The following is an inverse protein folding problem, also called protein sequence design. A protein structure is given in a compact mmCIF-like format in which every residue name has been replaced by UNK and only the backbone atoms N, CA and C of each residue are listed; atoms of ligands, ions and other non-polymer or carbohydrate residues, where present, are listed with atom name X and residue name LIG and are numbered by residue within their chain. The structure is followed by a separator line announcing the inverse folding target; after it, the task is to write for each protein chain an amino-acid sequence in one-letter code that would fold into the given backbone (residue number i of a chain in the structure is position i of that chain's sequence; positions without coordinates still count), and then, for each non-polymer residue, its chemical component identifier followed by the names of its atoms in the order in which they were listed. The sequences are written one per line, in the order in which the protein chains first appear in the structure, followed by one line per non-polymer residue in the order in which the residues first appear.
data_IF_290190040950
#
_entry.id   IF_290190040950
#
_cell.length_a   1.000
_cell.length_b   1.000
_cell.length_c   1.000
_cell.angle_alpha   90.00
_cell.angle_beta   90.00
_cell.angle_gamma   90.00
#
_symmetry.space_group_name_H-M   'P 1'
#
loop_
_entity.id
_entity.type
_entity.pdbx_description
1 polymer ?
#
# COMPACT_ATOMS: atom_id res chain seq x y z
N UNK A 1 20.27 46.72 -15.37
CA UNK A 1 18.56 46.67 -15.31
C UNK A 1 18.44 45.32 -15.53
N UNK A 2 18.45 45.10 -16.39
CA UNK A 2 17.56 43.41 -17.05
C UNK A 2 17.92 42.45 -16.13
N UNK A 3 19.25 42.07 -15.73
CA UNK A 3 19.51 41.08 -15.13
C UNK A 3 18.65 41.02 -13.39
N UNK A 4 18.58 42.09 -12.81
CA UNK A 4 17.53 42.39 -11.83
C UNK A 4 16.38 41.73 -12.08
N UNK A 5 15.75 42.49 -12.88
CA UNK A 5 14.40 41.84 -13.25
C UNK A 5 13.99 40.51 -13.41
N UNK A 6 15.14 40.30 -13.93
CA UNK A 6 15.27 38.64 -14.16
C UNK A 6 15.63 37.72 -13.00
N UNK A 7 16.15 38.06 -12.07
CA UNK A 7 16.33 37.27 -10.86
C UNK A 7 15.40 37.81 -9.93
N UNK A 8 14.80 38.41 -10.28
CA UNK A 8 13.45 39.19 -9.39
C UNK A 8 12.65 38.60 -9.76
N UNK A 9 11.73 38.14 -10.69
CA UNK A 9 11.43 37.00 -11.80
C UNK A 9 11.30 35.71 -11.40
N UNK A 10 12.23 34.96 -10.90
CA UNK A 10 12.76 33.83 -10.98
C UNK A 10 12.66 33.97 -9.38
N UNK A 11 13.11 34.51 -8.55
CA UNK A 11 12.73 34.68 -7.35
C UNK A 11 11.68 34.17 -6.72
N UNK A 12 10.58 35.27 -7.55
CA UNK A 12 8.94 34.65 -7.19
C UNK A 12 8.32 33.67 -7.96
N UNK A 13 8.83 33.04 -9.25
CA UNK A 13 8.46 31.90 -9.36
C UNK A 13 9.21 30.68 -8.48
N UNK A 14 10.37 30.98 -8.12
CA UNK A 14 10.43 29.73 -6.83
C UNK A 14 10.15 29.64 -5.81
N UNK A 15 9.68 30.54 -5.11
CA UNK A 15 8.78 30.46 -3.94
C UNK A 15 7.14 30.22 -4.51
N UNK A 16 6.99 30.50 -5.46
CA UNK A 16 5.73 30.08 -5.57
C UNK A 16 5.78 28.89 -6.29
N UNK A 17 6.53 28.58 -7.16
CA UNK A 17 6.32 27.32 -7.76
C UNK A 17 7.05 26.21 -7.00
N UNK A 18 7.99 25.91 -5.87
CA UNK A 18 8.42 25.05 -5.06
C UNK A 18 7.16 24.17 -4.32
N UNK A 19 6.35 24.86 -2.95
CA UNK A 19 5.28 24.21 -2.77
C UNK A 19 4.26 23.44 -4.01
N UNK A 20 4.16 23.50 -4.70
CA UNK A 20 2.92 23.52 -6.24
C UNK A 20 4.27 21.91 -6.38
N UNK A 21 5.31 22.05 -6.21
CA UNK A 21 6.09 21.10 -6.54
C UNK A 21 6.05 19.80 -5.84
N UNK A 22 6.56 20.19 -4.59
CA UNK A 22 6.19 19.41 -3.45
C UNK A 22 5.03 18.92 -3.11
N UNK A 23 3.87 19.68 -3.57
CA UNK A 23 2.45 18.66 -3.60
C UNK A 23 2.43 18.03 -4.54
N UNK A 24 3.00 18.07 -5.77
CA UNK A 24 2.65 17.17 -6.87
C UNK A 24 3.58 16.00 -6.65
N UNK A 25 4.58 15.92 -6.01
CA UNK A 25 6.00 14.82 -5.61
C UNK A 25 4.45 13.84 -4.82
N UNK A 26 3.96 14.61 -3.35
CA UNK A 26 3.33 13.66 -2.36
C UNK A 26 2.17 12.37 -3.10
N UNK A 27 1.75 13.68 -4.14
CA UNK A 27 0.68 12.77 -4.84
C UNK A 27 0.98 12.29 -5.40
N UNK A 28 1.95 11.82 -6.56
CA UNK A 28 2.62 10.38 -7.18
C UNK A 28 3.25 9.64 -6.05
N UNK A 29 4.06 10.25 -4.74
CA UNK A 29 4.24 9.16 -4.29
C UNK A 29 2.93 8.36 -3.10
N UNK A 30 2.04 8.85 -3.04
CA UNK A 30 0.62 8.27 -2.69
C UNK A 30 0.03 7.07 -3.91
N UNK A 31 -0.01 8.05 -5.34
CA UNK A 31 -0.39 6.93 -6.55
C UNK A 31 0.17 5.75 -6.34
N UNK A 32 1.87 6.02 -6.60
CA UNK A 32 2.47 4.80 -6.58
C UNK A 32 2.53 3.95 -5.62
N UNK A 33 2.18 4.45 -4.06
CA UNK A 33 2.48 2.82 -3.30
C UNK A 33 1.07 2.07 -3.43
N UNK A 34 -0.39 3.04 -3.83
CA UNK A 34 -1.81 2.12 -4.35
C UNK A 34 -1.56 1.45 -4.91
N UNK A 35 -0.37 1.95 -6.11
CA UNK A 35 -0.53 1.29 -7.28
C UNK A 35 -0.12 -0.52 -7.27
N UNK A 36 1.06 0.18 -6.37
CA UNK A 36 2.04 -1.28 -6.04
C UNK A 36 1.75 -2.40 -5.18
N UNK A 37 0.71 -1.72 -4.58
CA UNK A 37 0.07 -3.17 -3.34
C UNK A 37 -1.39 -3.45 -4.22
N UNK A 38 -1.83 -3.13 -4.55
CA UNK A 38 -3.41 -3.23 -5.53
C UNK A 38 -2.60 -3.94 -6.22
N UNK A 39 -1.61 -4.05 -7.36
CA UNK A 39 -0.86 -5.16 -7.88
C UNK A 39 -0.23 -6.19 -7.62
N UNK A 40 0.26 -5.92 -6.42
CA UNK A 40 0.85 -7.12 -5.47
C UNK A 40 -0.52 -8.01 -5.40
N UNK A 41 -1.95 -7.49 -4.22
CA UNK A 41 -2.65 -7.94 -4.23
C UNK A 41 -3.08 -8.84 -5.48
N UNK A 42 -3.12 -8.04 -6.62
CA UNK A 42 -4.10 -8.85 -7.76
C UNK A 42 -3.17 -9.74 -8.54
N UNK A 43 -1.74 -9.51 -8.03
CA UNK A 43 -1.04 -10.77 -9.00
C UNK A 43 -1.26 -12.40 -7.63
N UNK A 44 -1.34 -11.85 -6.24
CA UNK A 44 -1.63 -12.88 -5.15
C UNK A 44 -2.81 -13.58 -5.53
N UNK A 45 -3.74 -12.58 -5.74
CA UNK A 45 -5.02 -13.56 -6.65
C UNK A 45 -4.66 -14.55 -7.36
N UNK A 46 -4.56 -13.72 -8.71
CA UNK A 46 -4.03 -14.85 -9.54
C UNK A 46 -2.95 -16.16 -9.76
N UNK A 47 -1.79 -15.32 -8.53
CA UNK A 47 -0.83 -16.66 -8.43
C UNK A 47 -1.69 -17.72 -7.41
N UNK A 48 -2.62 -17.48 -6.62
CA UNK A 48 -3.21 -18.34 -5.98
C UNK A 48 -4.44 -19.51 -7.24
N UNK A 49 -4.74 -18.67 -8.09
CA UNK A 49 -4.85 -19.35 -8.84
C UNK A 49 -4.63 -20.34 -10.18
N UNK A 50 -3.55 -19.79 -10.41
CA UNK A 50 -2.34 -20.60 -10.95
C UNK A 50 -1.93 -21.57 -10.65
N UNK A 51 -1.14 -21.36 -9.33
CA UNK A 51 -0.60 -22.43 -8.78
C UNK A 51 -1.68 -23.51 -8.32
N UNK A 52 -2.87 -22.82 -8.14
CA UNK A 52 -4.17 -23.81 -7.60
C UNK A 52 -3.74 -24.42 -6.16
N UNK A 53 -2.81 -22.94 -5.45
CA UNK A 53 -2.99 -23.03 -3.80
C UNK A 53 -3.08 -21.73 -3.24
N UNK A 54 -3.16 -22.08 -1.81
CA UNK A 54 -3.72 -20.60 -1.02
C UNK A 54 -2.18 -19.70 -0.95
N UNK A 55 -2.60 -18.36 -1.59
CA UNK A 55 -1.71 -17.50 -1.43
C UNK A 55 -1.65 -16.53 -0.38
N UNK A 56 -0.92 -16.13 0.71
CA UNK A 56 -1.42 -14.83 1.68
C UNK A 56 -0.08 -14.08 1.28
N UNK A 57 -0.97 -12.75 1.14
CA UNK A 57 -0.23 -11.49 1.23
C UNK A 57 -0.60 -10.89 3.17
N UNK A 58 0.53 -10.44 3.46
CA UNK A 58 0.77 -9.90 5.09
C UNK A 58 2.04 -8.81 4.80
N UNK A 59 1.96 -8.00 5.58
CA UNK A 59 2.97 -6.99 6.29
C UNK A 59 4.03 -8.02 6.66
N UNK A 60 5.71 -7.37 6.80
CA UNK A 60 6.28 -8.12 7.11
C UNK A 60 7.58 -8.25 6.33
N UNK A 61 8.27 -9.09 6.30
CA UNK A 61 9.90 -9.54 5.35
C UNK A 61 9.78 -10.83 4.95
N UNK A 62 11.11 -10.97 4.25
CA UNK A 62 10.93 -12.30 3.92
C UNK A 62 11.76 -12.65 4.72
N UNK A 63 12.57 -12.61 5.45
CA UNK A 63 13.40 -13.24 6.63
C UNK A 63 12.54 -13.70 8.08
N UNK A 64 11.86 -12.70 7.88
CA UNK A 64 10.95 -12.66 9.46
C UNK A 64 9.73 -13.53 9.44
N UNK A 65 8.97 -13.08 7.77
CA UNK A 65 7.56 -13.63 7.44
C UNK A 65 6.60 -12.79 7.82
N UNK A 66 5.41 -12.87 8.48
CA UNK A 66 4.27 -12.40 8.41
C UNK A 66 4.62 -11.30 9.47
N UNK A 67 4.10 -10.41 10.07
CA UNK A 67 3.94 -9.36 11.20
C UNK A 67 2.59 -9.77 11.54
N UNK A 68 2.01 -9.94 12.89
CA UNK A 68 1.28 -9.69 13.52
C UNK A 68 0.76 -8.38 13.87
N UNK A 69 0.75 -7.48 12.89
CA UNK A 69 0.56 -5.59 12.87
C UNK A 69 -0.48 -5.77 11.57
N UNK A 70 -0.96 -4.70 11.74
CA UNK A 70 -2.21 -4.00 10.77
C UNK A 70 -1.32 -2.52 9.77
N UNK A 71 -0.04 -3.02 10.30
CA UNK A 71 1.09 -1.81 9.64
C UNK A 71 1.29 -2.23 8.68
N UNK A 72 1.32 -1.96 7.10
CA UNK A 72 2.40 -2.57 6.46
C UNK A 72 3.18 -1.19 5.65
N UNK A 73 3.32 -0.39 6.19
CA UNK A 73 4.33 0.71 6.07
C UNK A 73 5.77 0.15 5.97
N UNK A 74 6.27 -0.50 6.80
CA UNK A 74 7.60 -1.11 7.20
C UNK A 74 7.95 -2.26 6.00
N UNK A 75 6.65 -2.54 4.63
CA UNK A 75 7.04 -3.59 3.70
C UNK A 75 5.60 -4.71 4.28
N UNK A 76 5.77 -5.55 3.56
CA UNK A 76 4.76 -6.70 2.91
C UNK A 76 4.97 -7.75 1.90
N UNK A 77 4.66 -8.67 2.44
CA UNK A 77 5.34 -10.04 1.61
C UNK A 77 4.02 -10.90 0.86
N UNK A 78 4.17 -11.59 -0.14
CA UNK A 78 3.45 -12.60 -0.72
C UNK A 78 3.79 -13.83 -0.77
N UNK A 79 3.28 -15.11 -0.11
CA UNK A 79 3.64 -16.13 -0.33
C UNK A 79 2.48 -17.30 -0.91
N UNK A 80 2.99 -18.59 -1.55
CA UNK A 80 2.04 -19.82 -1.32
C UNK A 80 2.18 -20.44 -0.12
N UNK A 81 0.92 -20.26 0.37
CA UNK A 81 0.95 -20.73 1.60
C UNK A 81 0.38 -22.90 1.54
N UNK A 82 1.13 -23.60 1.65
CA UNK A 82 0.89 -25.07 1.30
C UNK A 82 0.43 -25.42 1.97
N UNK A 83 0.88 -25.13 3.52
CA UNK A 83 0.23 -25.81 4.44
C UNK A 83 -0.95 -25.39 5.13
N UNK A 84 -1.33 -23.79 4.99
CA UNK A 84 -2.50 -23.36 5.56
C UNK A 84 -2.51 -22.91 6.50
N UNK A 85 -0.87 -21.89 7.08
CA UNK A 85 -0.77 -21.82 8.45
C UNK A 85 -0.83 -20.58 8.81
N UNK A 86 -0.90 -19.69 7.17
CA UNK A 86 -0.77 -18.47 6.79
C UNK A 86 0.64 -17.76 7.65
N UNK A 87 1.80 -18.39 7.68
CA UNK A 87 2.71 -17.72 8.39
C UNK A 87 4.04 -18.41 7.06
N UNK A 88 4.85 -17.59 6.54
CA UNK A 88 6.01 -17.89 5.48
C UNK A 88 6.75 -18.29 6.45
N UNK A 89 7.29 -19.76 6.32
CA UNK A 89 8.45 -20.53 6.24
C UNK A 89 9.18 -20.83 5.12
N UNK A 90 10.55 -21.47 5.59
CA UNK A 90 11.83 -21.16 4.55
C UNK A 90 11.59 -22.10 2.86
N UNK A 91 10.73 -23.05 3.10
CA UNK A 91 10.34 -23.53 2.01
C UNK A 91 9.44 -23.55 1.12
N UNK A 92 8.29 -22.30 1.73
CA UNK A 92 7.72 -21.40 0.82
C UNK A 92 7.84 -20.89 -0.49
N UNK A 93 7.18 -20.93 -1.17
CA UNK A 93 7.71 -19.96 -2.51
C UNK A 93 7.39 -18.20 -2.40
N UNK A 94 8.55 -17.41 -2.33
CA UNK A 94 8.18 -16.19 -2.10
C UNK A 94 7.62 -15.82 -3.53
N UNK A 95 6.22 -14.96 -3.70
CA UNK A 95 6.12 -14.51 -4.68
C UNK A 95 6.16 -13.23 -5.06
N UNK A 96 5.99 -11.98 -4.00
CA UNK A 96 6.29 -10.86 -3.91
C UNK A 96 6.73 -10.07 -2.76
N UNK A 97 7.22 -9.42 -3.10
CA UNK A 97 8.17 -8.44 -1.47
C UNK A 97 7.91 -6.81 -1.66
N UNK A 98 6.95 -6.58 -1.10
CA UNK A 98 6.69 -5.06 -1.12
C UNK A 98 7.81 -4.16 -0.22
N UNK A 99 8.64 -3.26 -0.53
CA UNK A 99 9.37 -2.01 -0.01
C UNK A 99 8.35 -1.39 1.13
N UNK A 100 9.06 -1.10 2.02
CA UNK A 100 8.64 0.32 2.82
C UNK A 100 8.39 1.63 1.85
N UNK A 101 7.77 2.02 2.71
CA UNK A 101 7.44 3.68 2.17
C UNK A 101 7.98 4.59 2.93
N UNK A 102 8.86 5.28 2.40
CA UNK A 102 8.94 6.62 3.96
C UNK A 102 7.66 7.84 3.45
N UNK A 103 7.80 7.96 4.70
CA UNK A 103 6.44 9.13 5.45
C UNK A 103 5.01 9.12 4.98
N UNK A 104 4.94 7.70 4.31
CA UNK A 104 3.26 6.93 4.48
C UNK A 104 2.73 5.94 5.21
N UNK A 105 2.20 6.19 6.30
CA UNK A 105 1.08 5.24 6.70
C UNK A 105 -0.19 4.04 6.07
N UNK A 106 0.10 2.84 6.06
CA UNK A 106 -0.73 2.01 5.17
C UNK A 106 -1.02 0.99 6.27
N UNK A 107 -1.98 0.98 6.73
CA UNK A 107 -2.79 0.63 7.76
C UNK A 107 -4.24 -0.50 6.99
N UNK A 108 -4.20 -1.71 7.94
CA UNK A 108 -5.36 -2.94 7.54
C UNK A 108 -5.96 -2.41 8.56
N UNK A 109 -7.50 -2.41 7.92
CA UNK A 109 -8.35 -2.76 9.35
C UNK A 109 -8.40 -3.68 10.44
N UNK A 110 -8.74 -2.79 11.64
CA UNK A 110 -8.21 -3.52 12.96
C UNK A 110 -8.53 -5.44 12.48
N UNK A 111 -8.23 -6.79 13.07
CA UNK A 111 -8.11 -7.76 13.42
C UNK A 111 -8.04 -8.49 11.64
N UNK A 112 -7.26 -7.58 10.59
CA UNK A 112 -6.76 -8.13 9.36
C UNK A 112 -5.47 -8.01 8.43
N UNK A 113 -4.72 -8.66 9.36
CA UNK A 113 -3.45 -8.72 9.15
C UNK A 113 -3.10 -9.11 8.18
N UNK A 114 -3.14 -10.10 7.60
CA UNK A 114 -3.58 -11.19 6.25
C UNK A 114 -4.69 -11.06 5.37
N UNK A 115 -4.04 -10.85 4.12
CA UNK A 115 -4.96 -11.52 3.14
C UNK A 115 -4.61 -12.85 2.36
N UNK A 116 -5.66 -14.05 2.27
CA UNK A 116 -5.60 -14.71 1.91
C UNK A 116 -6.47 -14.88 0.37
N UNK A 117 -6.01 -15.27 -0.21
CA UNK A 117 -6.44 -15.87 -1.90
C UNK A 117 -6.68 -17.34 -1.75
N UNK A 118 -7.82 -18.22 -2.25
CA UNK A 118 -8.30 -19.31 -1.99
C UNK A 118 -8.04 -19.52 -3.73
N UNK A 119 -7.29 -20.92 -4.24
CA UNK A 119 -7.54 -21.60 -5.85
C UNK A 119 -8.42 -20.79 -6.37
N UNK A 120 -9.85 -20.79 -6.20
CA UNK A 120 -10.95 -20.07 -6.91
C UNK A 120 -11.16 -18.20 -7.36
N UNK A 121 -9.89 -17.67 -6.38
CA UNK A 121 -9.38 -16.27 -6.37
C UNK A 121 -10.77 -16.17 -5.49
N UNK A 122 -11.04 -16.59 -4.83
CA UNK A 122 -11.89 -15.51 -3.36
C UNK A 122 -11.08 -15.15 -2.13
N UNK A 123 -11.23 -14.58 -1.39
CA UNK A 123 -10.83 -13.88 -0.33
C UNK A 123 -11.34 -13.94 0.68
N UNK A 124 -11.72 -15.19 1.36
CA UNK A 124 -12.72 -15.66 2.28
C UNK A 124 -12.56 -14.74 3.61
N UNK A 125 -13.71 -14.60 4.56
CA UNK A 125 -13.20 -14.18 6.10
C UNK A 125 -14.68 -12.54 6.06
N UNK A 126 -14.02 -11.42 6.43
CA UNK A 126 -14.68 -10.43 6.25
C UNK A 126 -14.18 -9.75 5.37
N UNK A 127 -14.35 -8.94 4.65
CA UNK A 127 -13.92 -7.56 3.79
C UNK A 127 -13.23 -6.55 4.45
N UNK A 128 -11.85 -7.02 3.81
CA UNK A 128 -10.79 -6.09 4.15
C UNK A 128 -10.25 -5.03 3.63
N UNK A 129 -9.33 -4.14 4.49
CA UNK A 129 -9.23 -3.13 3.52
C UNK A 129 -7.84 -2.20 4.23
N UNK A 130 -7.14 -1.57 3.49
CA UNK A 130 -5.76 -1.50 3.43
C UNK A 130 -5.74 -0.29 3.29
N UNK A 131 -5.68 1.05 3.69
CA UNK A 131 -5.80 2.69 3.85
C UNK A 131 -4.70 3.11 4.21
N UNK A 132 -4.06 4.29 3.46
CA UNK A 132 -2.92 5.09 2.81
C UNK A 132 -3.36 6.64 2.92
N UNK A 133 -2.63 6.69 4.00
CA UNK A 133 -2.01 8.16 4.53
C UNK A 133 -0.77 8.71 4.38
N UNK A 134 -0.62 9.70 3.87
CA UNK A 134 0.87 10.52 3.76
C UNK A 134 0.84 11.84 3.84
N UNK A 135 1.72 12.73 3.76
CA UNK A 135 2.16 14.26 4.17
C UNK A 135 1.09 15.06 3.68
N UNK A 136 0.20 14.43 2.57
CA UNK A 136 -0.92 15.66 1.76
C UNK A 136 -2.07 15.33 3.13
N UNK A 137 -2.17 14.43 4.17
CA UNK A 137 -3.46 14.62 4.99
C UNK A 137 -4.65 13.64 4.42
N UNK A 138 -5.40 13.12 4.96
CA UNK A 138 -6.64 12.72 5.35
C UNK A 138 -7.14 13.35 3.79
N UNK A 139 -7.33 14.24 3.35
CA UNK A 139 -7.81 14.50 1.84
C UNK A 139 -7.28 13.77 0.30
N UNK A 140 -6.06 13.21 0.88
CA UNK A 140 -5.34 12.82 -0.03
C UNK A 140 -5.61 11.52 -0.21
N UNK A 141 -5.84 10.81 1.18
CA UNK A 141 -5.97 9.41 1.30
C UNK A 141 -6.50 8.69 0.48
N UNK A 142 -6.13 7.36 0.41
CA UNK A 142 -6.95 6.16 -0.54
C UNK A 142 -6.76 5.23 0.68
N UNK A 143 -8.05 4.17 -0.08
CA UNK A 143 -8.47 3.09 0.45
C UNK A 143 -7.94 1.56 -0.58
N UNK A 144 -7.65 0.31 -0.33
CA UNK A 144 -7.64 -0.62 -0.96
C UNK A 144 -9.22 -1.35 -0.33
N UNK A 145 -10.04 -1.67 -1.16
CA UNK A 145 -11.59 -2.41 -0.51
C UNK A 145 -10.97 -3.76 -1.65
N UNK A 146 -11.15 -5.14 -0.85
CA UNK A 146 -10.45 -6.25 -0.82
C UNK A 146 -12.28 -7.20 -0.51
N UNK A 147 -13.14 -7.49 -1.31
CA UNK A 147 -14.42 -8.01 -0.95
C UNK A 147 -14.09 -9.66 -0.92
N UNK A 148 -14.75 -10.41 -0.70
CA UNK A 148 -14.55 -11.90 -0.12
C UNK A 148 -14.48 -12.95 -1.26
N UNK A 149 -14.85 -12.19 -2.53
CA UNK A 149 -14.98 -12.89 -3.45
C UNK A 149 -13.44 -12.43 -4.34
N UNK A 150 -12.60 -11.49 -3.70
CA UNK A 150 -11.47 -11.38 -4.39
C UNK A 150 -10.92 -9.91 -5.47
N UNK A 151 -12.63 -9.53 -5.19
CA UNK A 151 -12.43 -7.87 -6.32
C UNK A 151 -11.27 -7.04 -4.68
N UNK A 152 -10.45 -6.83 -5.63
CA UNK A 152 -9.83 -5.46 -5.07
C UNK A 152 -10.33 -4.08 -5.97
N UNK A 153 -10.58 -3.03 -5.43
CA UNK A 153 -10.99 -1.90 -5.54
C UNK A 153 -10.39 -0.33 -4.94
N UNK A 154 -9.99 0.57 -5.60
CA UNK A 154 -9.55 2.08 -5.06
C UNK A 154 -10.97 2.47 -4.52
N UNK A 155 -10.68 3.84 -3.05
CA UNK A 155 -11.75 4.10 -3.04
C UNK A 155 -11.03 5.46 -2.06
N UNK A 156 -11.90 6.25 -2.22
CA UNK A 156 -11.21 7.49 -1.57
C UNK A 156 -11.26 7.55 -0.14
N UNK A 157 -10.56 7.93 0.76
CA UNK A 157 -10.97 7.96 2.25
C UNK A 157 -10.91 9.40 3.09
N UNK A 158 -11.20 10.04 2.79
CA UNK A 158 -10.97 12.16 3.09
C UNK A 158 -11.59 11.77 4.69
N UNK A 159 -12.55 10.80 5.05
CA UNK A 159 -13.05 10.73 6.25
C UNK A 159 -12.21 10.07 7.83
N UNK A 160 -10.63 10.03 6.98
CA UNK A 160 -9.73 8.98 8.00
C UNK A 160 -9.44 9.72 9.17
N UNK A 161 -9.28 9.30 10.26
CA UNK A 161 -9.31 10.20 11.42
C UNK A 161 -7.70 10.67 11.44
N UNK A 162 -7.66 11.95 11.53
CA UNK A 162 -6.34 12.86 11.16
C UNK A 162 -5.20 12.46 12.37
N UNK A 163 -5.34 11.58 13.13
CA UNK A 163 -4.31 11.00 13.90
C UNK A 163 -3.40 10.03 13.23
N UNK A 164 -4.27 9.61 12.29
CA UNK A 164 -3.74 8.27 11.45
C UNK A 164 -2.83 8.64 10.47
N UNK A 165 -2.56 9.95 10.06
CA UNK A 165 -1.66 10.47 8.93
C UNK A 165 -0.31 11.13 9.55
N UNK A 166 0.74 10.83 8.88
CA UNK A 166 2.01 11.10 9.57
C UNK A 166 2.01 12.50 8.91
N UNK A 167 2.48 13.50 10.21
CA UNK A 167 2.84 14.90 10.27
C UNK A 167 3.53 15.97 9.34
#
# INVERSE_FOLDING_TARGET
MELMVTVAIAGILLVTGAPALQNFSRLQQMKAAVNTLQNDLMMSRSSAVHLNTRVVACPGTPGAGCSDSTDWSGGWIVFADNNADRQRQAGENLIRRGQQTEQMLILSNAGRTRIRFLPDGSAPGSNSSITFCGPGGPAQARKLVISNVGRIRRDAAPTLDLSLCPT
#
